data_IF_823212945473
#
_entry.id   IF_823212945473
#
_cell.length_a   1.000
_cell.length_b   1.000
_cell.length_c   1.000
_cell.angle_alpha   90.00
_cell.angle_beta   90.00
_cell.angle_gamma   90.00
#
_symmetry.space_group_name_H-M   'P 1'
#
loop_
_entity.id
_entity.type
_entity.pdbx_description
1 polymer ?
#
# COMPACT_ATOMS: atom_id res chain seq x y z
N UNK A 1 21.05 11.44 -1.61
CA UNK A 1 21.01 9.35 -1.75
C UNK A 1 19.94 10.00 -0.66
N UNK A 2 18.85 9.41 -0.87
CA UNK A 2 17.65 8.84 -0.14
C UNK A 2 17.75 7.99 0.73
N UNK A 3 18.28 8.15 1.82
CA UNK A 3 18.36 7.33 2.97
C UNK A 3 17.41 7.03 3.72
N UNK A 4 16.43 6.49 3.14
CA UNK A 4 15.04 6.19 4.25
C UNK A 4 15.03 4.65 4.47
N UNK A 5 14.12 4.24 5.49
CA UNK A 5 13.93 2.89 5.61
C UNK A 5 12.99 2.50 4.86
N UNK A 6 12.65 0.98 4.59
CA UNK A 6 11.33 0.76 3.72
C UNK A 6 11.45 -0.90 4.26
N UNK A 7 9.59 -0.88 3.91
CA UNK A 7 9.30 -2.20 4.29
C UNK A 7 8.36 -2.78 2.62
N UNK A 8 8.12 -3.83 2.81
CA UNK A 8 7.59 -4.69 1.58
C UNK A 8 6.40 -5.37 2.66
N UNK A 9 5.24 -5.06 2.03
CA UNK A 9 4.01 -5.76 2.69
C UNK A 9 3.32 -6.58 1.59
N UNK A 10 2.71 -7.97 1.66
CA UNK A 10 2.20 -8.54 0.48
C UNK A 10 0.95 -9.29 1.06
N UNK A 11 -0.03 -9.32 0.73
CA UNK A 11 -1.40 -9.44 0.74
C UNK A 11 -1.78 -10.91 -0.84
N UNK A 12 -1.87 -11.84 -0.30
CA UNK A 12 -2.35 -13.11 -1.19
C UNK A 12 -4.00 -13.01 -1.17
N UNK A 13 -4.47 -12.90 -2.55
CA UNK A 13 -5.95 -12.25 -3.42
C UNK A 13 -5.92 -12.00 -4.54
N UNK A 14 -7.25 -12.74 -5.06
CA UNK A 14 -7.17 -12.79 -6.52
C UNK A 14 -7.86 -11.16 -6.57
N UNK A 15 -7.98 -10.25 -5.85
CA UNK A 15 -8.89 -9.31 -6.03
C UNK A 15 -7.34 -8.22 -6.10
N UNK A 16 -6.25 -8.82 -6.54
CA UNK A 16 -5.14 -7.80 -6.11
C UNK A 16 -5.26 -6.33 -7.03
N UNK A 17 -4.99 -6.08 -8.12
CA UNK A 17 -5.91 -5.27 -8.76
C UNK A 17 -6.56 -4.02 -8.28
N UNK A 18 -7.98 -4.46 -8.29
CA UNK A 18 -8.82 -3.76 -7.52
C UNK A 18 -8.94 -3.16 -6.22
N UNK A 19 -7.86 -4.05 -5.27
CA UNK A 19 -7.46 -3.34 -4.12
C UNK A 19 -6.57 -2.29 -4.61
N UNK A 20 -5.25 -2.31 -5.61
CA UNK A 20 -4.66 -1.39 -5.97
C UNK A 20 -5.20 -0.13 -6.33
N UNK A 21 -6.32 -0.63 -7.38
CA UNK A 21 -6.47 0.61 -7.71
C UNK A 21 -7.95 2.00 -6.53
N UNK A 22 -8.41 0.87 -5.44
CA UNK A 22 -9.20 1.13 -4.41
C UNK A 22 -8.42 2.34 -3.62
N UNK A 23 -6.76 1.81 -2.92
CA UNK A 23 -6.27 2.41 -2.24
C UNK A 23 -5.64 4.04 -3.44
N UNK A 24 -5.33 3.68 -4.65
CA UNK A 24 -4.70 4.74 -5.25
C UNK A 24 -6.01 5.86 -5.44
N UNK A 25 -7.41 5.33 -5.89
CA UNK A 25 -8.34 6.27 -5.67
C UNK A 25 -8.51 7.13 -4.50
N UNK A 26 -8.59 6.06 -3.49
CA UNK A 26 -8.92 7.03 -2.22
C UNK A 26 -7.92 7.55 -2.02
N UNK A 27 -6.17 7.58 -2.01
CA UNK A 27 -5.77 8.61 -1.38
C UNK A 27 -5.69 9.64 -2.37
N UNK A 28 -5.61 9.76 -3.68
CA UNK A 28 -5.76 10.60 -5.04
C UNK A 28 -6.48 11.69 -4.21
N UNK A 29 -7.32 11.55 -3.17
CA UNK A 29 -8.46 12.95 -2.25
C UNK A 29 -7.54 13.72 -1.70
N UNK A 30 -6.05 13.06 -1.41
CA UNK A 30 -5.30 13.70 0.00
C UNK A 30 -4.17 14.05 -0.58
N UNK A 31 -3.47 13.37 -1.58
CA UNK A 31 -2.24 13.57 -1.87
C UNK A 31 -2.04 12.89 -3.97
N UNK A 32 -0.80 13.43 -4.13
CA UNK A 32 -0.67 13.04 -5.31
C UNK A 32 -0.48 10.59 -5.55
N UNK A 33 -1.58 10.80 -6.44
CA UNK A 33 -1.62 9.42 -6.33
C UNK A 33 -1.48 8.90 -8.23
N UNK A 34 -0.94 8.05 -8.84
CA UNK A 34 -1.16 7.71 -9.74
C UNK A 34 -1.03 5.84 -9.72
N UNK A 35 -1.87 5.03 -10.75
CA UNK A 35 -1.52 4.30 -10.64
C UNK A 35 -2.48 3.51 -12.34
N UNK A 36 -2.60 2.49 -12.42
CA UNK A 36 -3.03 1.43 -13.67
C UNK A 36 -3.60 0.34 -12.82
N UNK A 37 -4.12 -1.18 -13.69
CA UNK A 37 -4.44 -1.79 -13.64
C UNK A 37 -3.75 -3.00 -12.59
N UNK A 38 -2.21 -2.69 -12.92
CA UNK A 38 -0.78 -3.51 -12.47
C UNK A 38 -0.35 -2.86 -11.52
N UNK A 39 0.27 -1.21 -11.29
CA UNK A 39 0.92 -1.19 -10.73
C UNK A 39 0.26 0.62 -10.25
N UNK A 40 0.92 1.60 -9.18
CA UNK A 40 0.54 2.30 -8.55
C UNK A 40 1.41 2.85 -7.89
N UNK A 41 1.50 4.42 -7.72
CA UNK A 41 2.49 5.30 -6.94
C UNK A 41 1.81 6.36 -6.12
N UNK A 42 2.09 6.24 -4.80
CA UNK A 42 1.33 7.22 -3.89
C UNK A 42 2.00 8.00 -2.86
N UNK A 43 2.05 9.04 -2.62
CA UNK A 43 2.82 9.91 -1.79
C UNK A 43 2.68 10.00 -0.72
N UNK A 44 2.64 9.37 -0.31
CA UNK A 44 2.07 9.11 1.36
C UNK A 44 2.98 10.44 1.90
N UNK A 45 1.92 10.91 3.23
CA UNK A 45 2.55 11.95 4.23
C UNK A 45 4.28 11.30 5.02
N UNK A 46 4.51 10.51 5.20
CA UNK A 46 5.79 9.38 5.23
C UNK A 46 6.61 9.49 4.48
N UNK A 47 5.62 9.33 2.91
CA UNK A 47 7.04 8.89 2.15
C UNK A 47 6.22 8.20 0.89
N UNK A 48 7.18 8.06 -0.44
CA UNK A 48 6.22 7.08 -1.49
C UNK A 48 6.32 5.40 -1.13
N UNK A 49 4.81 5.44 -1.09
CA UNK A 49 4.07 4.10 -1.70
C UNK A 49 4.04 3.73 -2.74
N UNK A 50 4.83 2.69 -3.26
CA UNK A 50 4.33 1.57 -4.28
C UNK A 50 3.40 0.53 -4.13
N UNK A 51 2.80 -0.15 -5.65
CA UNK A 51 1.94 -1.04 -4.97
C UNK A 51 2.09 -1.76 -6.61
N UNK A 52 2.06 -3.07 -6.61
CA UNK A 52 1.92 -4.01 -7.82
C UNK A 52 1.19 -5.17 -7.49
N UNK A 53 0.02 -5.20 -8.36
CA UNK A 53 -0.79 -6.32 -8.51
C UNK A 53 -0.62 -7.17 -9.68
N UNK A 54 -0.97 -8.67 -9.17
CA UNK A 54 -1.02 -9.58 -10.27
C UNK A 54 -2.42 -10.20 -9.92
N UNK A 55 -2.45 -11.67 -10.36
CA UNK A 55 -3.23 -12.07 -10.23
C UNK A 55 -3.55 -12.76 -9.04
N UNK A 56 -2.91 -13.09 -7.87
CA UNK A 56 -2.86 -13.97 -7.16
C UNK A 56 -2.56 -13.20 -5.82
N UNK A 57 -1.99 -12.02 -5.75
CA UNK A 57 -0.80 -10.88 -5.05
C UNK A 57 -1.27 -9.70 -5.02
N UNK A 58 -1.55 -8.98 -4.16
CA UNK A 58 -0.69 -7.39 -4.16
C UNK A 58 0.60 -7.14 -3.23
N UNK A 59 1.13 -6.63 -3.47
CA UNK A 59 2.34 -6.43 -2.98
C UNK A 59 2.29 -4.53 -2.70
N UNK A 60 3.03 -4.79 -1.92
CA UNK A 60 3.04 -3.02 -1.36
C UNK A 60 4.21 -2.68 -0.69
N UNK A 61 5.24 -1.25 -1.28
CA UNK A 61 6.00 -1.47 -0.72
C UNK A 61 5.69 0.43 -0.03
N UNK A 62 6.67 0.52 1.16
CA UNK A 62 6.18 1.97 1.40
C UNK A 62 7.84 2.26 2.43
N UNK A 63 7.84 3.58 2.11
CA UNK A 63 9.36 3.90 2.71
C UNK A 63 9.02 5.12 3.45
N UNK A 64 9.78 5.59 4.23
CA UNK A 64 9.99 6.55 5.21
C UNK A 64 11.46 6.68 5.78
N UNK A 65 11.50 8.21 6.20
CA UNK A 65 12.75 8.68 6.99
C UNK A 65 13.49 7.95 8.67
N UNK A 66 12.01 7.19 8.77
CA UNK A 66 13.01 6.65 10.35
C UNK A 66 11.72 5.65 10.66
N UNK A 67 12.06 4.58 11.40
CA UNK A 67 11.12 3.08 12.34
C UNK A 67 9.61 3.99 12.36
N UNK A 68 9.35 4.91 12.74
CA UNK A 68 7.90 5.99 13.71
C UNK A 68 7.39 5.94 12.57
N UNK A 69 7.95 6.45 11.34
CA UNK A 69 7.07 6.91 10.23
C UNK A 69 6.84 5.82 9.31
N UNK A 70 7.74 4.67 9.52
CA UNK A 70 7.53 3.66 8.30
C UNK A 70 6.56 2.59 9.08
N UNK A 71 6.47 2.68 10.52
CA UNK A 71 5.44 2.07 11.34
C UNK A 71 3.89 2.69 10.69
N UNK A 72 4.08 3.75 10.66
CA UNK A 72 2.96 4.45 10.24
C UNK A 72 2.64 4.49 9.36
N UNK A 73 3.31 4.36 8.09
CA UNK A 73 2.85 3.66 6.64
C UNK A 73 2.40 2.38 6.73
N UNK A 74 2.85 1.55 7.20
CA UNK A 74 2.28 0.38 7.43
C UNK A 74 0.78 -0.09 7.64
N UNK A 75 0.61 0.81 8.91
CA UNK A 75 -0.76 1.08 9.36
C UNK A 75 -1.75 1.85 8.48
N UNK A 76 -1.25 3.16 7.90
CA UNK A 76 -1.96 3.55 7.22
C UNK A 76 -2.48 2.91 5.70
N UNK A 77 -1.38 2.18 5.14
CA UNK A 77 -1.81 1.08 4.36
C UNK A 77 -2.68 -0.01 4.58
N UNK A 78 -2.56 -1.01 5.88
CA UNK A 78 -3.39 -1.52 7.07
C UNK A 78 -4.84 -1.55 6.54
N UNK A 79 -5.34 -0.17 7.52
CA UNK A 79 -6.12 -0.18 8.06
C UNK A 79 -7.16 0.38 7.08
N UNK A 80 -6.60 0.91 5.66
CA UNK A 80 -7.44 1.03 4.52
C UNK A 80 -7.73 0.01 3.51
N UNK A 81 -6.72 -1.37 3.67
CA UNK A 81 -6.89 -2.62 2.89
C UNK A 81 -7.59 -3.12 3.76
N UNK A 82 -8.00 -2.99 5.10
CA UNK A 82 -9.06 -3.49 5.86
C UNK A 82 -10.40 -3.31 5.83
N UNK A 83 -10.82 -2.30 5.37
CA UNK A 83 -12.02 -1.62 5.15
C UNK A 83 -12.37 -1.87 3.70
N UNK A 84 -10.98 -2.00 2.68
CA UNK A 84 -11.89 -2.38 1.30
C UNK A 84 -12.20 -4.38 1.16
N UNK A 85 -11.15 -4.78 1.63
CA UNK A 85 -10.96 -6.11 1.72
C UNK A 85 -11.59 -7.11 2.64
N UNK A 86 -12.69 -5.99 3.27
CA UNK A 86 -13.37 -6.69 4.44
C UNK A 86 -14.40 -7.91 4.29
N UNK A 87 -14.46 -8.48 3.09
CA UNK A 87 -14.95 -9.82 2.91
C UNK A 87 -13.69 -10.77 2.37
N UNK A 88 -12.65 -10.69 2.85
CA UNK A 88 -11.46 -11.49 2.73
C UNK A 88 -10.85 -11.24 3.98
N UNK A 89 -11.52 -11.28 5.02
CA UNK A 89 -11.39 -11.06 6.46
C UNK A 89 -9.49 -10.79 6.85
N UNK A 90 -9.14 -9.39 5.97
CA UNK A 90 -8.05 -9.17 5.78
C UNK A 90 -8.16 -8.21 7.11
N UNK A 91 -6.59 -8.46 7.75
CA UNK A 91 -6.42 -7.37 8.81
C UNK A 91 -5.10 -6.49 8.86
N UNK A 92 -3.91 -7.58 8.74
CA UNK A 92 -2.48 -6.66 8.26
C UNK A 92 -1.96 -7.13 6.70
N UNK A 93 -1.21 -6.82 5.83
CA UNK A 93 -0.43 -7.47 5.31
C UNK A 93 1.13 -8.34 6.50
N UNK A 94 1.65 -9.22 5.48
CA UNK A 94 2.97 -9.79 5.80
C UNK A 94 4.01 -8.84 5.66
N UNK A 95 4.21 -8.32 6.15
CA UNK A 95 5.34 -6.85 6.01
C UNK A 95 6.72 -7.63 6.33
N UNK A 96 7.67 -7.47 5.77
CA UNK A 96 9.32 -7.54 6.02
C UNK A 96 10.01 -6.09 5.79
#
# INVERSE_FOLDING_TARGET
MQTGLAATGRFETENASKYLQQLCKHFAHKVQARCDDRSGEVALGTGPCRLWANASELRVEVMAPDAEELDQAKRIVDSHLERFAFREDFTTMSWT
#
